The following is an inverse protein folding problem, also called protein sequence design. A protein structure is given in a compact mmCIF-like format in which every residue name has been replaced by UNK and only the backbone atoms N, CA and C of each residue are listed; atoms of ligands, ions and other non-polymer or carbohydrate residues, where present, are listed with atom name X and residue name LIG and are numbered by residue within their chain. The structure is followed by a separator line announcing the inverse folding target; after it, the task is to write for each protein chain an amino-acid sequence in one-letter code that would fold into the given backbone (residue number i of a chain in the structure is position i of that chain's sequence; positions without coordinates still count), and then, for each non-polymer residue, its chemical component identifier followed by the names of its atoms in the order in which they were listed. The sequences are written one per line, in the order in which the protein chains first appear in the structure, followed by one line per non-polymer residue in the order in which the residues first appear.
data_IF_637442957767
#
_entry.id   IF_637442957767
#
_cell.length_a   1.000
_cell.length_b   1.000
_cell.length_c   1.000
_cell.angle_alpha   90.00
_cell.angle_beta   90.00
_cell.angle_gamma   90.00
#
_symmetry.space_group_name_H-M   'P 1'
#
loop_
_entity.id
_entity.type
_entity.pdbx_description
1 polymer ?
#
# COMPACT_ATOMS: atom_id res chain seq x y z
N UNK A 1 11.94 41.62 13.64
CA UNK A 1 12.17 39.97 12.95
C UNK A 1 11.60 39.15 12.56
N UNK A 2 10.90 39.10 11.61
CA UNK A 2 9.97 37.86 11.28
C UNK A 2 10.49 37.85 9.51
N UNK A 3 10.67 36.25 9.75
CA UNK A 3 11.46 35.89 8.50
C UNK A 3 10.35 35.01 7.99
N UNK A 4 10.02 35.58 6.22
CA UNK A 4 9.40 35.36 5.58
C UNK A 4 9.72 33.94 4.80
N UNK A 5 9.00 32.69 4.99
CA UNK A 5 9.30 31.79 3.78
C UNK A 5 9.16 31.77 2.47
N UNK A 6 10.86 32.41 1.67
CA UNK A 6 10.15 32.34 0.26
C UNK A 6 9.85 30.48 -0.05
N UNK A 7 8.18 30.89 -1.23
CA UNK A 7 8.60 30.23 -2.14
C UNK A 7 7.65 28.78 -2.31
N UNK A 8 6.43 28.67 -2.67
CA UNK A 8 6.12 27.84 -3.83
C UNK A 8 4.64 28.00 -4.45
N UNK A 9 4.13 28.87 -5.21
CA UNK A 9 3.11 29.43 -6.27
C UNK A 9 2.48 28.18 -6.82
N UNK A 10 2.73 26.61 -6.52
CA UNK A 10 1.87 25.95 -7.76
C UNK A 10 0.77 25.27 -6.30
N UNK A 11 -0.54 25.90 -7.35
CA UNK A 11 -1.71 25.29 -6.51
C UNK A 11 -1.59 24.07 -6.24
N UNK A 12 -0.91 23.54 -5.80
CA UNK A 12 -0.98 21.46 -5.24
C UNK A 12 -0.56 21.81 -3.78
N UNK A 13 -2.10 21.82 -3.18
CA UNK A 13 -1.64 21.52 -1.36
C UNK A 13 -1.04 20.80 -0.91
N UNK A 14 0.10 21.42 -0.09
CA UNK A 14 0.95 21.06 0.02
C UNK A 14 0.88 20.43 1.84
N UNK A 15 -0.36 20.59 2.08
CA UNK A 15 -1.25 19.99 3.85
C UNK A 15 -1.69 19.10 3.36
N UNK A 16 -0.74 18.39 4.24
CA UNK A 16 -1.06 16.64 4.95
C UNK A 16 -2.28 16.10 4.81
N UNK A 17 -2.57 15.41 4.18
CA UNK A 17 -3.05 14.09 4.47
C UNK A 17 -3.17 13.04 3.82
N UNK A 18 -1.58 12.32 4.40
CA UNK A 18 -1.90 11.15 4.25
C UNK A 18 -2.77 10.34 4.80
N UNK A 19 -3.90 9.73 4.44
CA UNK A 19 -4.98 9.11 4.82
C UNK A 19 -4.56 7.82 4.66
N UNK A 20 -3.72 6.99 5.77
CA UNK A 20 -4.00 5.78 6.21
C UNK A 20 -3.97 5.39 7.70
N UNK A 21 -4.58 4.42 8.12
CA UNK A 21 -4.30 3.77 9.41
C UNK A 21 -3.21 3.74 9.56
N UNK A 22 -2.44 4.60 10.74
CA UNK A 22 -0.71 4.63 11.63
C UNK A 22 -0.33 3.40 12.12
N UNK A 23 -1.83 2.73 12.10
CA UNK A 23 -1.36 1.33 13.02
C UNK A 23 -1.27 0.51 11.88
N UNK A 24 -1.84 0.37 11.19
CA UNK A 24 -1.83 -0.66 10.07
C UNK A 24 -0.68 -0.47 9.10
N UNK A 25 -0.01 0.93 8.59
CA UNK A 25 1.30 0.96 8.74
C UNK A 25 2.61 0.31 9.05
N UNK A 26 2.34 0.75 10.60
CA UNK A 26 3.27 -0.03 12.07
C UNK A 26 3.55 -1.46 11.57
N UNK A 27 1.98 -2.07 11.59
CA UNK A 27 2.01 -3.60 11.76
C UNK A 27 2.46 -4.07 10.37
N UNK A 28 2.38 -3.39 8.88
CA UNK A 28 2.71 -3.87 8.14
C UNK A 28 4.60 -3.71 7.64
N UNK A 29 5.48 -2.68 8.46
CA UNK A 29 6.68 -2.81 8.60
C UNK A 29 7.02 -3.52 9.22
N UNK A 30 6.17 -4.19 11.03
CA UNK A 30 7.39 -4.89 11.32
C UNK A 30 7.21 -6.36 10.72
N UNK A 31 6.06 -6.82 10.55
CA UNK A 31 5.73 -8.22 10.02
C UNK A 31 6.27 -8.91 9.19
N UNK A 32 6.49 -10.11 9.33
CA UNK A 32 7.56 -11.12 8.52
C UNK A 32 6.56 -11.43 7.07
N UNK A 33 7.62 -11.59 6.13
CA UNK A 33 7.60 -12.26 4.89
C UNK A 33 6.49 -13.40 4.73
N UNK A 34 5.91 -13.90 5.79
CA UNK A 34 5.60 -14.93 5.69
C UNK A 34 4.23 -14.79 5.90
N UNK A 35 3.99 -13.10 6.63
CA UNK A 35 2.48 -13.42 7.31
C UNK A 35 1.71 -12.81 5.93
N UNK A 36 0.06 -13.26 6.09
CA UNK A 36 -0.87 -13.35 5.22
C UNK A 36 -1.45 -12.15 5.00
N UNK A 37 -1.15 -11.42 3.68
CA UNK A 37 -1.96 -10.23 3.68
C UNK A 37 -3.49 -11.21 3.31
N UNK A 38 -3.68 -11.70 1.91
CA UNK A 38 -4.84 -12.60 1.71
C UNK A 38 -5.25 -13.98 1.98
N UNK A 39 -5.77 -14.23 2.88
CA UNK A 39 -6.26 -15.12 3.26
C UNK A 39 -7.21 -16.12 2.47
N UNK A 40 -8.29 -15.40 1.31
CA UNK A 40 -8.41 -16.38 0.24
C UNK A 40 -7.55 -16.68 -0.56
N UNK A 41 -7.03 -15.91 -1.53
CA UNK A 41 -5.76 -16.75 -2.30
C UNK A 41 -4.38 -17.01 -1.68
N UNK A 42 -4.07 -17.44 -0.09
CA UNK A 42 -2.91 -17.60 0.29
C UNK A 42 -2.10 -16.90 0.16
N UNK A 43 -2.09 -15.18 0.06
CA UNK A 43 -0.57 -14.87 -0.25
C UNK A 43 -0.58 -14.23 0.90
N UNK A 44 0.95 -14.27 1.04
CA UNK A 44 2.05 -13.51 1.92
C UNK A 44 1.94 -12.17 1.62
N UNK A 45 3.01 -11.41 2.56
CA UNK A 45 3.82 -10.09 2.43
C UNK A 45 5.17 -9.76 1.32
N UNK A 46 5.56 -11.08 1.60
CA UNK A 46 6.70 -11.30 0.60
C UNK A 46 6.00 -11.72 -0.76
N UNK A 47 5.32 -12.31 -0.90
CA UNK A 47 4.90 -11.98 -2.36
C UNK A 47 4.37 -10.75 -2.84
N UNK A 48 3.39 -9.97 -2.12
CA UNK A 48 3.15 -8.91 -2.06
C UNK A 48 4.71 -7.95 -2.58
N UNK A 49 5.51 -7.75 -1.55
CA UNK A 49 6.29 -6.97 -1.88
C UNK A 49 7.02 -7.14 -2.91
N UNK A 50 7.22 -8.44 -3.35
CA UNK A 50 8.43 -9.06 -4.60
C UNK A 50 7.79 -8.69 -5.68
N UNK A 51 6.18 -9.03 -5.89
CA UNK A 51 5.31 -7.92 -6.92
C UNK A 51 5.44 -6.36 -7.10
N UNK A 52 5.45 -5.63 -5.34
CA UNK A 52 5.67 -4.33 -5.76
C UNK A 52 7.23 -3.85 -6.47
N UNK A 53 8.67 -4.94 -5.92
CA UNK A 53 10.15 -4.41 -6.16
C UNK A 53 9.68 -5.06 -7.68
N UNK A 54 8.60 -5.77 -8.29
CA UNK A 54 8.65 -6.30 -9.95
C UNK A 54 7.87 -4.93 -10.67
N UNK A 55 7.35 -3.91 -10.21
CA UNK A 55 6.50 -2.79 -10.63
C UNK A 55 4.99 -2.50 -10.58
N UNK A 56 4.84 -3.63 -9.85
CA UNK A 56 3.34 -3.78 -9.15
C UNK A 56 3.20 -2.63 -8.19
N UNK A 57 2.58 -1.17 -9.28
CA UNK A 57 2.23 -0.24 -8.13
C UNK A 57 0.88 -0.01 -7.86
N UNK A 58 0.18 -1.02 -8.25
CA UNK A 58 -1.72 -0.76 -8.42
C UNK A 58 -2.55 -2.13 -8.05
N UNK A 59 -3.25 -1.87 -7.29
CA UNK A 59 -4.47 -3.04 -7.21
C UNK A 59 -4.62 -3.86 -8.09
N UNK A 60 -5.12 -3.62 -9.54
CA UNK A 60 -4.93 -4.18 -10.57
C UNK A 60 -3.68 -5.18 -11.14
N UNK A 61 -2.73 -4.36 -10.92
CA UNK A 61 -1.65 -5.22 -11.14
C UNK A 61 -1.00 -6.22 -10.15
N UNK A 62 -1.24 -5.67 -8.97
CA UNK A 62 -1.11 -6.75 -7.74
C UNK A 62 -1.88 -8.06 -7.69
N UNK A 63 -3.33 -7.48 -8.03
CA UNK A 63 -4.44 -9.00 -8.50
C UNK A 63 -3.93 -9.85 -9.79
N UNK A 64 -3.28 -9.39 -10.78
CA UNK A 64 -3.04 -10.17 -11.83
C UNK A 64 -1.59 -10.86 -11.16
N UNK A 65 -0.33 -10.10 -10.70
CA UNK A 65 0.99 -10.54 -10.36
C UNK A 65 0.92 -11.87 -9.54
N UNK A 66 0.05 -11.75 -8.23
CA UNK A 66 0.26 -12.80 -6.81
C UNK A 66 -1.55 -13.12 -6.77
N UNK A 67 -2.63 -13.16 -7.87
CA UNK A 67 -3.69 -13.60 -7.14
C UNK A 67 -4.48 -13.04 -5.60
N UNK A 68 -4.02 -12.53 -5.01
CA UNK A 68 -4.71 -11.35 -3.69
C UNK A 68 -5.95 -10.27 -4.37
N UNK A 69 -6.72 -10.17 -3.79
CA UNK A 69 -7.92 -9.85 -3.47
C UNK A 69 -8.82 -10.06 -4.18
N UNK A 70 -8.66 -11.84 -5.01
CA UNK A 70 -9.76 -12.35 -6.10
C UNK A 70 -11.29 -13.16 -5.35
N UNK A 71 -10.92 -13.40 -4.13
CA UNK A 71 -11.86 -14.00 -3.56
C UNK A 71 -12.86 -13.52 -2.86
N UNK A 72 -13.82 -13.94 -1.93
CA UNK A 72 -15.13 -13.33 -1.78
C UNK A 72 -15.56 -13.48 -0.15
N UNK A 73 -15.14 -14.62 0.49
CA UNK A 73 -15.03 -15.36 1.34
C UNK A 73 -14.32 -14.36 2.50
N UNK A 74 -13.92 -12.91 2.85
CA UNK A 74 -12.91 -12.71 3.24
C UNK A 74 -13.77 -12.40 5.05
N UNK A 75 -14.64 -12.20 5.06
CA UNK A 75 -14.91 -11.98 6.94
C UNK A 75 -15.47 -13.51 7.25
N UNK A 76 -15.18 -14.66 6.52
CA UNK A 76 -15.06 -16.10 7.19
C UNK A 76 -13.57 -16.32 6.92
N UNK A 77 -12.45 -16.09 6.24
CA UNK A 77 -11.06 -16.73 6.01
C UNK A 77 -10.43 -15.71 6.66
N UNK A 78 -10.51 -14.12 6.41
CA UNK A 78 -9.63 -13.28 7.58
C UNK A 78 -10.08 -13.42 8.52
N UNK A 79 -8.78 -13.61 9.54
CA UNK A 79 -9.04 -13.10 11.02
C UNK A 79 -9.74 -11.92 11.39
N UNK A 80 -9.10 -11.01 10.59
CA UNK A 80 -9.47 -9.04 10.50
C UNK A 80 -10.98 -9.21 10.39
N UNK A 81 -11.71 -10.14 9.69
CA UNK A 81 -13.08 -10.07 9.13
C UNK A 81 -13.35 -9.12 8.32
N UNK A 82 -12.13 -8.32 7.91
CA UNK A 82 -12.36 -7.27 6.34
C UNK A 82 -11.17 -7.99 5.17
N UNK A 83 -11.86 -7.21 4.04
CA UNK A 83 -11.10 -7.39 2.68
C UNK A 83 -9.63 -7.18 3.28
N UNK A 84 -8.61 -7.81 2.33
CA UNK A 84 -6.80 -7.42 2.42
C UNK A 84 -6.88 -5.92 1.39
N UNK A 85 -7.90 -5.98 0.83
CA UNK A 85 -7.45 -4.30 -0.03
C UNK A 85 -6.64 -2.96 0.50
N UNK A 86 -7.31 -2.86 1.63
CA UNK A 86 -6.27 -2.05 2.47
C UNK A 86 -5.18 -2.52 3.08
N UNK A 87 -5.24 -3.80 3.28
CA UNK A 87 -3.14 -4.26 3.90
C UNK A 87 -2.54 -4.00 2.40
N UNK A 88 -3.34 -4.20 1.72
CA UNK A 88 -2.47 -4.34 0.28
C UNK A 88 -1.86 -2.86 -0.61
N UNK A 89 -3.30 -2.22 -0.22
CA UNK A 89 -2.96 -0.76 -0.40
C UNK A 89 -1.92 -0.34 0.46
N UNK A 90 -1.46 -0.34 1.73
CA UNK A 90 -0.64 -0.03 2.82
C UNK A 90 0.56 -0.87 2.60
N UNK A 91 0.75 -2.13 1.93
CA UNK A 91 2.02 -2.34 1.38
C UNK A 91 2.43 -1.35 -0.11
N UNK A 92 1.73 -1.42 -0.92
CA UNK A 92 1.99 -0.31 -1.83
C UNK A 92 2.75 0.87 -1.53
N UNK A 93 1.85 1.69 -0.59
CA UNK A 93 2.50 2.98 0.41
C UNK A 93 3.76 2.79 0.82
N UNK A 94 4.16 1.40 1.44
CA UNK A 94 5.21 1.19 2.28
C UNK A 94 6.16 0.75 1.16
N UNK A 95 6.18 0.33 0.08
CA UNK A 95 7.32 -0.17 -0.42
C UNK A 95 7.57 0.29 -2.09
N UNK A 96 6.19 1.36 -2.24
CA UNK A 96 6.45 1.77 -4.07
C UNK A 96 7.55 2.94 -3.89
N UNK A 97 8.44 2.59 -4.29
CA UNK A 97 9.57 3.70 -4.72
C UNK A 97 9.01 4.17 -5.58
N UNK A 98 7.88 5.90 -4.99
CA UNK A 98 7.52 6.75 -5.98
C UNK A 98 8.61 6.97 -7.30
N UNK A 99 7.51 6.48 -8.41
CA UNK A 99 7.93 6.65 -9.66
C UNK A 99 8.19 8.41 -9.71
N UNK A 100 8.98 8.70 -9.91
CA UNK A 100 9.41 10.43 -10.14
C UNK A 100 8.76 10.37 -11.81
N UNK A 101 7.04 10.96 -11.95
CA UNK A 101 6.63 10.73 -12.81
C UNK A 101 6.64 12.27 -13.63
N UNK A 102 7.73 11.77 -14.28
CA UNK A 102 8.59 12.94 -15.85
C UNK A 102 7.56 12.79 -16.53
N UNK A 103 6.09 13.16 -17.07
CA UNK A 103 5.62 13.01 -18.17
C UNK A 103 6.34 14.02 -19.07
N UNK A 104 6.92 13.49 -20.15
CA UNK A 104 7.64 14.47 -21.20
C UNK A 104 6.42 14.78 -22.10
#
# INVERSE_FOLDING_TARGET
MGEAHEGCECGCGCEEIAGGDPALREYWRQAPDQELVCFCGQVSKGQIVRAIMLGAYTIPVIKIMTGACQGRDCQTKNPRGRCCDADVKCLIELHASRPSFSFA
#
